data_IF_652927883569
#
_entry.id   IF_652927883569
#
_cell.length_a   1.000
_cell.length_b   1.000
_cell.length_c   1.000
_cell.angle_alpha   90.00
_cell.angle_beta   90.00
_cell.angle_gamma   90.00
#
_symmetry.space_group_name_H-M   'P 1'
#
loop_
_entity.id
_entity.type
_entity.pdbx_description
1 polymer ?
#
# COMPACT_ATOMS: atom_id res chain seq x y z
N UNK A 1 -19.23 5.12 0.97
CA UNK A 1 -18.37 5.45 0.49
C UNK A 1 -17.70 4.72 -0.48
N UNK A 2 -16.84 5.95 -1.35
CA UNK A 2 -15.80 5.59 -2.14
C UNK A 2 -14.60 4.65 -1.38
N UNK A 3 -14.15 3.69 -2.06
CA UNK A 3 -12.82 2.74 -1.06
C UNK A 3 -12.34 2.45 -2.20
N UNK A 4 -10.87 2.68 -1.48
CA UNK A 4 -9.67 2.24 -2.60
C UNK A 4 -9.10 0.81 -2.12
N UNK A 5 -8.94 -0.27 -2.53
CA UNK A 5 -7.88 -1.12 -2.19
C UNK A 5 -6.99 -1.43 -3.15
N UNK A 6 -5.84 -0.86 -2.35
CA UNK A 6 -4.80 -1.29 -3.08
C UNK A 6 -3.38 -2.65 -2.58
N UNK A 7 -3.88 -3.66 -3.68
CA UNK A 7 -3.66 -4.78 -3.78
C UNK A 7 -4.89 -5.85 -3.55
N UNK A 8 -6.12 -5.51 -4.47
CA UNK A 8 -6.94 -5.63 -4.45
C UNK A 8 -7.24 -7.32 -4.72
N UNK A 9 -6.23 -8.11 -5.45
CA UNK A 9 -6.24 -8.90 -5.83
C UNK A 9 -5.52 -10.48 -5.01
N UNK A 10 -5.10 -9.75 -3.86
CA UNK A 10 -4.08 -10.24 -2.85
C UNK A 10 -5.16 -10.80 -2.10
N UNK A 11 -4.93 -12.32 -1.29
CA UNK A 11 -5.58 -12.87 -0.07
C UNK A 11 -6.48 -12.17 0.28
N UNK A 12 -5.76 -11.28 1.35
CA UNK A 12 -6.94 -9.80 2.20
C UNK A 12 -7.84 -9.21 1.77
N UNK A 13 -7.38 -8.66 0.02
CA UNK A 13 -7.57 -8.03 -1.17
C UNK A 13 -8.71 -8.27 -1.80
N UNK A 14 -8.78 -9.48 -1.85
CA UNK A 14 -10.26 -10.46 -2.55
C UNK A 14 -11.09 -10.18 -1.14
N UNK A 15 -11.07 -10.45 -0.38
CA UNK A 15 -12.00 -10.82 0.94
C UNK A 15 -12.61 -9.83 1.29
N UNK A 16 -11.63 -8.10 1.11
CA UNK A 16 -12.02 -7.33 1.68
C UNK A 16 -13.33 -6.64 0.63
N UNK A 17 -12.68 -6.86 -0.69
CA UNK A 17 -13.38 -6.25 -1.52
C UNK A 17 -15.02 -7.07 -1.69
N UNK A 18 -14.71 -8.00 -1.60
CA UNK A 18 -16.15 -9.27 -0.91
C UNK A 18 -16.84 -8.30 -0.18
N UNK A 19 -16.57 -8.11 0.46
CA UNK A 19 -17.38 -7.58 1.95
C UNK A 19 -17.46 -6.16 1.59
N UNK A 20 -16.87 -5.70 1.25
CA UNK A 20 -17.45 -3.67 1.15
C UNK A 20 -18.22 -3.55 0.17
N UNK A 21 -18.31 -4.69 -0.95
CA UNK A 21 -19.08 -4.36 -1.92
C UNK A 21 -20.10 -4.88 -1.78
N UNK A 22 -20.72 -6.01 -0.55
CA UNK A 22 -21.48 -6.66 -0.34
C UNK A 22 -22.25 -5.42 0.93
N UNK A 23 -21.56 -4.38 1.60
CA UNK A 23 -21.95 -3.60 2.45
C UNK A 23 -22.37 -2.36 1.84
N UNK A 24 -22.41 -2.26 0.63
CA UNK A 24 -23.38 -1.07 -0.11
C UNK A 24 -21.99 -0.16 -0.43
N UNK A 25 -20.54 -0.45 -0.53
CA UNK A 25 -19.56 0.54 -0.85
C UNK A 25 -19.28 0.84 -2.35
N UNK A 26 -18.93 1.23 -3.11
CA UNK A 26 -18.34 1.71 -4.04
C UNK A 26 -17.03 1.51 -3.88
N UNK A 27 -16.52 0.03 -4.14
CA UNK A 27 -14.91 -0.49 -4.30
C UNK A 27 -14.47 0.19 -5.48
N UNK A 28 -13.00 0.29 -5.64
CA UNK A 28 -12.00 0.97 -6.58
C UNK A 28 -10.55 -0.22 -6.36
N UNK A 29 -10.95 -1.18 -7.49
CA UNK A 29 -9.87 -2.27 -7.06
C UNK A 29 -8.24 -1.85 -7.54
N UNK A 30 -7.52 -1.97 -7.34
CA UNK A 30 -6.17 -1.46 -7.93
C UNK A 30 -4.41 -2.55 -7.73
N UNK A 31 -4.85 -3.34 -8.91
CA UNK A 31 -3.69 -4.54 -8.76
C UNK A 31 -3.32 -4.78 -10.09
N UNK A 32 -1.83 -5.01 -10.36
CA UNK A 32 -1.02 -5.24 -10.94
C UNK A 32 -1.44 -6.00 -12.05
N UNK A 33 -2.07 -7.15 -11.40
CA UNK A 33 -2.54 -8.53 -11.69
C UNK A 33 -3.77 -8.32 -12.83
N UNK A 34 -4.59 -7.14 -12.48
CA UNK A 34 -5.55 -6.56 -13.48
C UNK A 34 -4.60 -5.60 -14.83
N UNK A 35 -3.84 -4.99 -14.93
CA UNK A 35 -3.27 -4.28 -16.03
C UNK A 35 -1.76 -4.12 -15.12
N UNK A 36 -1.07 -3.80 -16.08
CA UNK A 36 0.51 -3.03 -16.03
C UNK A 36 0.19 -1.52 -15.33
N UNK A 37 -0.74 -1.38 -15.73
CA UNK A 37 -0.96 0.58 -15.29
C UNK A 37 -0.99 0.26 -13.64
N UNK A 38 -2.06 -0.63 -13.32
CA UNK A 38 -1.58 -0.60 -12.20
C UNK A 38 -0.46 -1.38 -10.91
N UNK A 39 0.09 -1.15 -11.35
CA UNK A 39 1.64 -1.03 -11.00
C UNK A 39 2.03 0.01 -10.15
N UNK A 40 2.30 -0.12 -8.39
CA UNK A 40 2.43 1.33 -7.86
C UNK A 40 3.74 1.47 -7.16
N UNK A 41 4.72 0.53 -8.54
CA UNK A 41 6.20 1.19 -8.71
C UNK A 41 6.67 2.05 -9.51
N UNK A 42 5.26 1.85 -9.89
CA UNK A 42 5.62 3.24 -11.74
C UNK A 42 5.39 4.62 -10.95
N UNK A 43 6.79 5.44 -11.48
CA UNK A 43 6.23 6.70 -11.00
C UNK A 43 6.38 7.71 -12.39
N UNK A 44 5.75 8.50 -12.79
CA UNK A 44 4.53 9.19 -12.15
C UNK A 44 3.96 7.85 -12.18
N UNK A 45 2.31 7.81 -11.51
CA UNK A 45 1.23 6.89 -12.32
C UNK A 45 -0.01 7.80 -11.98
N UNK A 46 -0.62 7.85 -12.90
CA UNK A 46 -1.51 8.83 -13.08
C UNK A 46 -3.02 7.90 -12.81
N UNK A 47 -3.41 6.91 -12.95
CA UNK A 47 -3.92 5.76 -12.73
C UNK A 47 -3.89 5.81 -10.97
N UNK A 48 -2.92 5.56 -10.33
CA UNK A 48 -3.15 6.10 -8.94
C UNK A 48 -3.28 6.90 -8.17
N UNK A 49 -3.01 7.58 -8.89
CA UNK A 49 -3.24 8.94 -7.90
C UNK A 49 -4.51 9.26 -8.24
N UNK A 50 -5.03 9.57 -9.10
CA UNK A 50 -6.77 9.19 -9.82
C UNK A 50 -7.73 8.41 -8.47
N UNK A 51 -7.06 7.09 -8.51
CA UNK A 51 -8.13 6.06 -7.72
C UNK A 51 -7.91 6.59 -6.50
N UNK A 52 -6.68 7.40 -5.89
CA UNK A 52 -6.72 7.75 -4.53
C UNK A 52 -7.37 8.73 -4.36
N UNK A 53 -7.11 10.11 -5.19
CA UNK A 53 -7.72 11.01 -4.95
C UNK A 53 -9.43 10.99 -4.88
N UNK A 54 -9.72 10.17 -5.77
CA UNK A 54 -11.47 9.83 -6.07
C UNK A 54 -12.05 9.16 -4.60
N UNK A 55 -11.15 8.46 -3.64
CA UNK A 55 -11.66 7.49 -2.69
C UNK A 55 -12.04 8.48 -1.45
N UNK A 56 -12.81 7.99 -0.77
CA UNK A 56 -12.69 8.60 0.86
C UNK A 56 -12.02 8.12 1.38
N UNK A 57 -11.75 6.85 1.19
CA UNK A 57 -10.65 5.95 1.89
C UNK A 57 -10.05 4.75 1.53
N UNK A 58 -8.85 4.63 1.55
CA UNK A 58 -7.64 3.94 1.33
C UNK A 58 -7.09 2.53 2.30
N UNK A 59 -7.40 1.17 1.47
CA UNK A 59 -7.04 0.43 2.31
C UNK A 59 -5.41 0.18 1.48
N UNK A 60 -4.34 0.06 1.82
CA UNK A 60 -2.95 -0.35 1.49
C UNK A 60 -2.23 -1.26 2.20
N UNK A 61 -3.05 -2.35 1.30
CA UNK A 61 -2.28 -3.86 1.30
C UNK A 61 -1.63 -4.11 0.44
N UNK A 62 -1.12 -4.04 -0.32
CA UNK A 62 -0.20 -4.29 -1.51
C UNK A 62 1.44 -3.98 -0.59
N UNK A 63 2.33 -5.07 -0.80
CA UNK A 63 3.84 -5.50 -1.36
C UNK A 63 3.94 -6.26 -1.88
N UNK A 64 5.40 -5.98 -2.21
CA UNK A 64 6.17 -7.20 -3.59
C UNK A 64 6.54 -8.36 -2.38
N UNK A 65 5.77 -9.46 -1.95
CA UNK A 65 6.23 -10.24 -0.90
C UNK A 65 5.40 -11.38 -1.33
N UNK A 66 5.15 -12.12 -2.49
CA UNK A 66 4.57 -13.18 -2.60
C UNK A 66 4.38 -14.17 -1.42
N UNK A 67 4.40 -15.25 -1.42
CA UNK A 67 4.38 -16.03 -0.30
C UNK A 67 5.56 -16.22 0.68
N UNK A 68 5.84 -16.83 1.67
CA UNK A 68 6.57 -17.30 3.17
C UNK A 68 8.07 -18.00 1.86
N UNK A 69 7.96 -18.76 0.62
CA UNK A 69 8.61 -19.39 0.05
C UNK A 69 9.33 -18.19 -0.50
N UNK A 70 9.21 -17.20 -1.30
CA UNK A 70 9.43 -16.15 -2.18
C UNK A 70 10.36 -15.38 -1.28
N UNK A 71 9.41 -15.24 0.19
CA UNK A 71 10.16 -13.83 0.73
C UNK A 71 11.37 -14.07 1.31
N UNK A 72 11.57 -15.70 1.91
CA UNK A 72 12.89 -16.45 2.54
C UNK A 72 13.79 -16.22 1.23
N UNK A 73 13.65 -16.19 -0.20
CA UNK A 73 14.35 -16.25 -0.85
C UNK A 73 15.19 -15.00 -1.88
N UNK A 74 14.28 -13.99 -1.84
CA UNK A 74 14.02 -12.96 -2.45
C UNK A 74 14.33 -11.56 -1.62
N UNK A 75 13.89 -11.49 -0.26
CA UNK A 75 14.13 -10.76 0.54
C UNK A 75 15.27 -10.11 0.67
N UNK A 76 15.89 -10.30 0.37
CA UNK A 76 17.72 -9.64 0.08
C UNK A 76 18.03 -9.37 -0.82
N UNK A 77 17.43 -9.09 -2.03
CA UNK A 77 17.64 -8.41 -2.96
C UNK A 77 17.70 -7.04 -3.09
N UNK A 78 17.94 -6.30 -4.10
CA UNK A 78 17.80 -5.16 -4.25
C UNK A 78 16.27 -4.93 -4.92
N UNK A 79 16.44 -5.51 -5.73
CA UNK A 79 15.17 -5.70 -6.36
C UNK A 79 13.52 -5.48 -5.37
N UNK A 80 13.81 -6.34 -4.38
CA UNK A 80 12.64 -6.77 -3.53
C UNK A 80 12.36 -5.18 -2.79
N UNK A 81 13.61 -4.62 -2.19
CA UNK A 81 13.86 -3.30 -1.50
C UNK A 81 13.55 -2.48 -2.51
N UNK A 82 13.78 -2.36 -3.49
CA UNK A 82 13.86 -1.38 -4.75
C UNK A 82 11.97 -1.30 -4.95
N UNK A 83 11.52 -2.61 -5.09
CA UNK A 83 10.64 -1.92 -5.48
C UNK A 83 9.35 -1.83 -4.29
N UNK A 84 9.68 -2.12 -3.37
CA UNK A 84 8.79 -2.14 -1.91
C UNK A 84 9.04 -0.62 -1.58
N UNK A 85 10.05 -0.01 -1.70
CA UNK A 85 10.78 1.24 -0.86
C UNK A 85 10.01 2.10 -2.12
N UNK A 86 9.59 2.22 -3.45
CA UNK A 86 9.20 2.85 -4.56
C UNK A 86 7.42 2.95 -4.69
N UNK A 87 7.06 1.81 -4.04
CA UNK A 87 5.71 1.84 -3.54
C UNK A 87 5.39 2.46 -2.71
N UNK A 88 6.01 2.77 -1.50
CA UNK A 88 5.49 3.11 0.02
C UNK A 88 5.42 4.69 -0.54
N UNK A 89 7.03 5.13 -1.43
CA UNK A 89 6.98 6.55 -1.28
C UNK A 89 6.30 7.16 -2.24
N UNK A 90 5.35 6.26 -3.12
CA UNK A 90 4.44 6.65 -4.27
C UNK A 90 2.86 6.63 -3.69
N UNK A 91 2.56 5.48 -3.03
CA UNK A 91 1.52 5.89 -2.58
C UNK A 91 0.93 6.56 -0.85
N UNK A 92 2.31 6.67 -0.06
CA UNK A 92 2.22 7.52 1.05
C UNK A 92 2.07 8.78 0.51
N UNK A 93 2.55 9.39 -0.70
CA UNK A 93 3.04 10.81 -1.10
C UNK A 93 1.45 11.18 -1.96
N UNK A 94 0.91 10.18 -2.10
CA UNK A 94 -0.64 10.37 -2.54
C UNK A 94 -1.51 10.53 -1.59
N UNK A 95 -1.16 10.05 -0.83
CA UNK A 95 -2.16 9.75 1.07
C UNK A 95 -2.13 11.43 1.54
N UNK A 96 -0.77 11.75 1.75
CA UNK A 96 -0.09 12.65 2.12
C UNK A 96 -0.93 14.15 1.54
N UNK A 97 -0.94 14.35 0.30
CA UNK A 97 -1.30 15.52 -0.87
C UNK A 97 -2.54 15.21 -0.86
N UNK A 98 -3.45 14.32 -0.63
CA UNK A 98 -4.55 14.58 -0.45
C UNK A 98 -5.20 13.86 0.47
N UNK A 99 -4.64 14.26 1.84
CA UNK A 99 -5.03 13.94 2.95
C UNK A 99 -6.03 12.43 3.23
N UNK A 100 -6.02 11.76 2.41
CA UNK A 100 -7.07 10.39 2.46
C UNK A 100 -6.93 9.68 3.94
N UNK A 101 -7.98 9.34 4.72
CA UNK A 101 -7.76 8.40 5.98
C UNK A 101 -7.21 6.66 5.14
N UNK A 102 -6.62 6.18 5.60
CA UNK A 102 -6.24 4.95 5.38
C UNK A 102 -5.78 4.01 6.48
N UNK A 103 -5.71 2.74 6.11
CA UNK A 103 -5.13 1.69 6.72
C UNK A 103 -3.88 1.44 6.02
N UNK A 104 -3.03 0.35 6.49
CA UNK A 104 -1.67 0.01 6.43
C UNK A 104 -1.33 -0.94 6.47
N UNK A 105 -1.09 -2.23 5.51
CA UNK A 105 -1.29 -3.78 6.38
C UNK A 105 0.65 -3.71 6.63
N UNK A 106 0.16 -3.94 7.87
CA UNK A 106 1.86 -3.94 8.35
C UNK A 106 1.54 -5.72 8.47
N UNK A 107 3.07 -5.57 9.80
CA UNK A 107 3.46 -7.40 9.92
C UNK A 107 4.10 -7.30 11.28
N UNK A 108 3.89 -8.38 11.93
CA UNK A 108 4.15 -8.52 13.49
C UNK A 108 6.31 -8.70 12.83
N UNK A 109 7.04 -9.40 11.81
CA UNK A 109 8.09 -9.26 11.22
C UNK A 109 8.93 -7.43 11.57
N UNK A 110 7.94 -6.40 11.76
CA UNK A 110 8.42 -5.21 11.74
C UNK A 110 9.38 -4.65 12.90
N UNK A 111 9.23 -5.71 14.06
CA UNK A 111 10.31 -5.76 15.40
C UNK A 111 11.22 -6.99 14.97
N UNK A 112 11.36 -7.22 13.84
CA UNK A 112 12.43 -7.96 13.31
C UNK A 112 13.33 -6.85 12.25
N UNK A 113 14.65 -5.97 12.99
CA UNK A 113 15.29 -5.91 12.50
C UNK A 113 16.67 -6.56 11.58
N UNK A 114 16.45 -7.68 11.50
CA UNK A 114 17.69 -8.74 10.87
C UNK A 114 17.03 -9.06 9.58
N UNK A 115 15.05 -8.68 9.19
CA UNK A 115 14.74 -8.76 8.19
C UNK A 115 14.36 -7.69 7.21
N UNK A 116 14.71 -7.85 6.14
CA UNK A 116 14.82 -7.09 4.94
C UNK A 116 12.90 -6.97 4.78
N UNK A 117 12.61 -7.75 4.90
CA UNK A 117 10.45 -7.80 4.61
C UNK A 117 9.99 -6.38 6.12
N UNK A 118 10.48 -6.54 7.20
CA UNK A 118 10.44 -6.56 8.42
C UNK A 118 10.71 -4.71 8.86
N UNK A 119 12.36 -5.00 8.58
CA UNK A 119 12.50 -3.14 8.27
C UNK A 119 11.29 -2.37 7.26
N UNK A 120 11.39 -3.02 6.08
CA UNK A 120 10.15 -2.41 4.99
C UNK A 120 8.54 -2.10 5.41
N UNK A 121 8.48 -3.20 6.27
CA UNK A 121 7.21 -2.80 6.84
C UNK A 121 7.20 -2.16 8.31
N UNK A 122 8.53 -1.64 8.70
CA UNK A 122 8.67 -0.63 9.96
C UNK A 122 8.50 0.58 9.21
N UNK A 123 9.08 1.02 8.12
CA UNK A 123 8.79 1.70 7.72
C UNK A 123 7.89 2.56 7.10
N UNK A 124 7.30 1.48 6.04
CA UNK A 124 5.57 2.25 6.51
C UNK A 124 4.71 1.95 7.83
N UNK A 125 5.09 1.32 8.97
CA UNK A 125 4.42 2.10 10.00
C UNK A 125 4.78 3.80 10.18
N UNK A 126 6.17 3.73 10.48
CA UNK A 126 6.80 5.15 10.53
C UNK A 126 5.64 6.44 9.74
N UNK A 127 5.75 6.02 8.31
CA UNK A 127 4.72 6.44 7.40
C UNK A 127 3.50 6.82 7.81
N UNK A 128 2.82 6.01 8.32
CA UNK A 128 1.61 6.25 8.73
C UNK A 128 1.60 6.66 9.98
N UNK A 129 1.96 6.97 11.25
CA UNK A 129 2.43 7.40 12.20
C UNK A 129 2.69 8.82 11.94
N UNK A 130 3.36 9.16 11.07
CA UNK A 130 3.65 10.60 10.83
C UNK A 130 2.94 11.69 10.28
N UNK A 131 1.58 10.86 9.23
CA UNK A 131 0.79 10.80 9.17
C UNK A 131 -0.28 11.46 9.51
N UNK A 132 -0.66 10.47 10.47
CA UNK A 132 -1.94 10.41 11.38
C UNK A 132 -1.36 11.80 12.72
N UNK A 133 -0.29 11.65 13.21
CA UNK A 133 0.07 12.24 14.09
C UNK A 133 0.25 13.43 14.13
N UNK A 134 0.64 13.78 13.03
CA UNK A 134 1.49 15.13 12.76
C UNK A 134 0.59 16.28 11.60
N UNK A 135 0.46 16.99 12.25
CA UNK A 135 0.06 18.53 10.81
C UNK A 135 1.08 17.78 9.75
N UNK A 136 0.42 17.72 8.64
CA UNK A 136 0.89 17.02 7.09
C UNK A 136 2.38 17.67 7.27
N UNK A 137 3.48 17.33 7.06
CA UNK A 137 4.87 17.77 6.91
C UNK A 137 5.00 18.50 5.82
N UNK A 138 4.06 18.67 4.58
CA UNK A 138 4.36 19.56 3.63
C UNK A 138 3.19 20.65 3.82
N UNK A 139 2.25 20.64 5.38
CA UNK A 139 2.14 21.88 5.60
C UNK A 139 2.55 23.29 6.31
N UNK A 140 3.41 22.18 7.07
CA UNK A 140 4.65 23.10 7.57
C UNK A 140 5.39 23.96 7.22
#
# INVERSE_FOLDING_TARGET
MKVAILGSSGQIGAYLTEYLTKKGHLVREFDVVNSYHEDMTHIPNAFLRNVIMDSDFVFFLAFDVGGSHYLKKYQHTYKFINNNTRMMANVFGHLADYKKPFVFASSQMSNMSYSPYGSMKRVGELYTCLLYTSPSPRDS
#
